data_IF_090449551320
#
_entry.id   IF_090449551320
#
_cell.length_a   1.000
_cell.length_b   1.000
_cell.length_c   1.000
_cell.angle_alpha   90.00
_cell.angle_beta   90.00
_cell.angle_gamma   90.00
#
_symmetry.space_group_name_H-M   'P 1'
#
loop_
_entity.id
_entity.type
_entity.pdbx_description
1 polymer ?
#
# COMPACT_ATOMS: atom_id res chain seq x y z
N UNK A 1 5.88 10.57 -9.24
CA UNK A 1 4.71 11.14 -7.99
C UNK A 1 5.83 11.30 -6.99
N UNK A 2 5.72 12.75 -6.30
CA UNK A 2 6.54 12.85 -5.32
C UNK A 2 5.40 13.61 -3.93
N UNK A 3 6.11 13.19 -2.77
CA UNK A 3 5.34 13.23 -1.40
C UNK A 3 5.21 14.91 -1.21
N UNK A 4 4.11 15.46 -1.51
CA UNK A 4 3.79 17.02 -1.25
C UNK A 4 4.16 17.57 0.38
N UNK A 5 4.00 16.66 1.42
CA UNK A 5 4.05 16.81 2.59
C UNK A 5 5.12 15.40 3.08
N UNK A 6 6.24 16.56 3.84
CA UNK A 6 6.70 15.64 4.77
C UNK A 6 6.62 14.80 6.25
N UNK A 7 5.17 15.05 6.23
CA UNK A 7 4.26 14.51 7.59
C UNK A 7 3.75 12.82 6.95
N UNK A 8 3.87 12.62 5.64
CA UNK A 8 4.18 11.58 5.24
C UNK A 8 5.44 10.50 5.58
N UNK A 9 5.05 9.81 6.48
CA UNK A 9 6.46 8.61 6.64
C UNK A 9 6.51 7.92 5.82
N UNK A 10 7.82 7.57 4.76
CA UNK A 10 8.25 6.35 3.86
C UNK A 10 8.98 5.34 5.05
N UNK A 11 8.53 5.26 6.32
CA UNK A 11 8.95 4.18 7.55
C UNK A 11 8.00 2.64 6.84
N UNK A 12 8.37 1.52 7.55
CA UNK A 12 7.62 0.67 7.56
C UNK A 12 7.18 0.75 8.16
N UNK A 13 5.74 0.21 8.08
CA UNK A 13 4.25 0.04 8.60
C UNK A 13 4.45 -1.19 9.28
N UNK A 14 3.44 -1.62 10.41
CA UNK A 14 2.95 -2.60 10.97
C UNK A 14 1.94 -3.84 10.10
N UNK A 15 1.71 -2.86 9.43
CA UNK A 15 0.55 -3.46 8.22
C UNK A 15 0.48 -2.56 6.59
N UNK A 16 0.36 -3.37 5.71
CA UNK A 16 0.19 -2.72 4.55
C UNK A 16 -0.45 -1.25 4.21
N UNK A 17 0.95 -0.22 4.07
CA UNK A 17 0.20 1.12 4.13
C UNK A 17 0.06 1.92 2.81
N UNK A 18 -0.85 2.18 1.65
CA UNK A 18 -0.89 2.81 1.10
C UNK A 18 -0.65 4.14 0.63
N UNK A 19 0.40 4.64 0.77
CA UNK A 19 1.33 5.89 1.08
C UNK A 19 0.48 6.78 -0.61
N UNK A 20 0.73 6.83 -1.36
CA UNK A 20 0.45 6.98 -3.01
C UNK A 20 -1.30 7.27 -3.11
N UNK A 21 -1.89 7.36 -2.01
CA UNK A 21 -3.60 7.09 -1.84
C UNK A 21 -4.04 8.47 -2.61
N UNK A 22 -3.48 9.98 -2.78
CA UNK A 22 -4.28 11.00 -2.88
C UNK A 22 -3.27 11.91 -3.66
N UNK A 23 -3.25 11.77 -4.67
CA UNK A 23 -2.61 12.19 -5.46
C UNK A 23 -3.27 13.58 -6.52
N UNK A 24 -2.29 14.88 -6.88
CA UNK A 24 -2.53 15.80 -7.55
C UNK A 24 -3.68 15.48 -8.90
N UNK A 25 -3.15 14.84 -9.62
CA UNK A 25 -3.61 14.39 -11.25
C UNK A 25 -5.22 14.01 -11.19
N UNK A 26 -5.72 13.18 -9.56
CA UNK A 26 -7.01 12.39 -9.48
C UNK A 26 -7.57 13.98 -8.68
N UNK A 27 -7.40 14.79 -8.13
CA UNK A 27 -8.03 15.75 -7.30
C UNK A 27 -7.60 15.57 -6.07
N UNK A 28 -6.39 14.91 -5.28
CA UNK A 28 -6.43 14.26 -4.31
C UNK A 28 -7.69 13.29 -3.88
N UNK A 29 -8.19 12.81 -4.76
CA UNK A 29 -9.23 11.71 -4.41
C UNK A 29 -8.78 10.14 -4.41
N UNK A 30 -9.29 9.17 -3.80
CA UNK A 30 -8.67 7.55 -4.34
C UNK A 30 -9.46 7.07 -4.88
N UNK A 31 -9.02 6.49 -6.44
CA UNK A 31 -9.80 6.27 -7.37
C UNK A 31 -10.66 5.05 -6.98
N UNK A 32 -10.27 4.07 -5.83
CA UNK A 32 -11.34 3.17 -6.30
C UNK A 32 -10.39 2.04 -4.59
N UNK A 33 -11.15 1.67 -3.86
CA UNK A 33 -11.14 1.22 -2.62
C UNK A 33 -9.46 0.03 -2.67
N UNK A 34 -9.31 -0.73 -3.54
CA UNK A 34 -8.45 -1.59 -3.46
C UNK A 34 -7.15 -1.19 -4.15
N UNK A 35 -6.97 0.44 -4.52
CA UNK A 35 -5.84 1.04 -5.50
C UNK A 35 -4.91 0.89 -4.44
N UNK A 36 -3.46 0.24 -4.97
CA UNK A 36 -2.08 -0.37 -3.96
C UNK A 36 -0.98 0.50 -5.17
N UNK A 37 -1.23 1.46 -6.04
CA UNK A 37 -0.17 1.78 -7.23
C UNK A 37 0.16 3.03 -6.48
N UNK A 38 1.54 3.40 -7.09
CA UNK A 38 2.02 4.82 -6.84
C UNK A 38 3.08 4.24 -5.83
N UNK A 39 2.62 4.50 -4.55
CA UNK A 39 4.10 3.92 -3.45
C UNK A 39 2.95 3.24 -1.93
N UNK A 40 3.35 1.74 -1.97
CA UNK A 40 3.07 1.11 -1.05
C UNK A 40 3.84 0.78 0.02
N UNK A 41 3.64 1.09 1.27
CA UNK A 41 4.66 0.32 2.39
C UNK A 41 3.95 -0.72 2.50
N UNK A 42 5.13 -2.21 2.37
CA UNK A 42 4.94 -3.39 2.74
C UNK A 42 5.58 -3.86 3.88
N UNK A 43 5.60 -4.41 5.07
CA UNK A 43 6.98 -5.20 5.86
C UNK A 43 7.43 -6.06 4.85
N UNK A 44 8.54 -6.45 5.15
CA UNK A 44 9.07 -8.25 4.77
C UNK A 44 8.07 -9.16 5.32
N UNK A 45 7.53 -9.08 6.10
CA UNK A 45 7.11 -10.41 6.56
C UNK A 45 5.79 -10.08 5.85
N UNK A 46 5.04 -9.76 5.74
CA UNK A 46 3.86 -9.55 4.93
C UNK A 46 3.66 -9.48 3.61
N UNK A 47 5.29 -8.94 2.86
CA UNK A 47 5.30 -9.56 1.62
C UNK A 47 5.54 -10.85 1.07
N UNK A 48 6.30 -11.45 2.38
CA UNK A 48 6.73 -12.76 2.04
C UNK A 48 5.51 -13.87 2.37
N UNK A 49 4.26 -13.46 3.33
CA UNK A 49 3.08 -14.04 3.28
C UNK A 49 2.24 -13.69 2.03
N UNK A 50 2.21 -12.72 1.17
CA UNK A 50 1.67 -12.51 0.04
C UNK A 50 2.14 -13.19 -1.04
N UNK A 51 3.37 -14.04 -0.87
CA UNK A 51 3.85 -14.19 -1.56
C UNK A 51 4.03 -13.11 -2.64
N UNK A 52 4.94 -11.94 -2.58
CA UNK A 52 5.28 -11.02 -3.57
C UNK A 52 4.45 -10.39 -4.60
N UNK A 53 4.54 -9.65 -5.65
CA UNK A 53 4.22 -9.09 -6.81
C UNK A 53 4.43 -10.39 -7.77
N UNK A 54 3.28 -10.47 -8.19
CA UNK A 54 2.86 -11.45 -9.49
C UNK A 54 3.43 -10.93 -10.75
N UNK A 55 4.48 -12.21 -11.03
CA UNK A 55 5.09 -11.75 -12.24
C UNK A 55 4.82 -12.39 -14.03
N UNK A 56 3.14 -12.44 -13.83
CA UNK A 56 2.55 -12.71 -14.91
C UNK A 56 2.52 -11.26 -15.62
N UNK A 57 2.74 -10.06 -15.59
CA UNK A 57 2.44 -8.85 -15.67
C UNK A 57 3.48 -8.32 -16.07
N UNK A 58 3.43 -7.82 -17.75
CA UNK A 58 4.31 -7.56 -18.32
C UNK A 58 4.42 -5.88 -18.92
N UNK A 59 5.09 -4.62 -18.53
CA UNK A 59 4.74 -3.83 -18.83
C UNK A 59 3.15 -3.01 -18.51
N UNK A 60 2.57 -2.51 -18.66
CA UNK A 60 1.53 -1.95 -18.04
C UNK A 60 0.28 -2.81 -17.55
N UNK A 61 -0.04 -3.04 -16.67
CA UNK A 61 -1.36 -3.30 -15.96
C UNK A 61 -1.62 -4.08 -15.37
N UNK A 62 -2.07 -3.80 -14.19
CA UNK A 62 -3.07 -4.97 -13.09
C UNK A 62 -2.02 -5.31 -12.25
N UNK A 63 -0.57 -5.00 -12.18
CA UNK A 63 -0.18 -6.01 -11.47
C UNK A 63 -0.39 -5.13 -9.42
N UNK A 64 -0.47 -4.12 -9.97
CA UNK A 64 -1.20 -3.04 -8.36
C UNK A 64 -2.41 -3.75 -8.17
N UNK A 65 -3.59 -3.88 -9.09
CA UNK A 65 -4.41 -4.38 -8.66
C UNK A 65 -4.85 -5.81 -7.91
N UNK A 66 -3.60 -6.89 -8.91
CA UNK A 66 -3.92 -8.17 -8.11
C UNK A 66 -3.57 -8.01 -6.88
N UNK A 67 -2.04 -7.39 -6.36
CA UNK A 67 -1.51 -7.11 -5.16
C UNK A 67 -2.50 -6.41 -4.21
N UNK A 68 -2.89 -5.22 -4.72
CA UNK A 68 -4.45 -4.92 -4.19
C UNK A 68 -5.11 -5.83 -3.53
N UNK A 69 -6.09 -7.13 -4.32
CA UNK A 69 -6.59 -7.93 -4.01
C UNK A 69 -5.96 -9.08 -2.85
N UNK A 70 -5.01 -9.35 -3.26
CA UNK A 70 -4.49 -10.71 -2.38
C UNK A 70 -4.13 -9.78 -0.75
N UNK A 71 -3.78 -8.13 -0.64
CA UNK A 71 -3.82 -7.31 0.34
C UNK A 71 -5.30 -7.63 1.03
N UNK A 72 -6.24 -7.25 0.26
CA UNK A 72 -7.42 -7.15 0.82
C UNK A 72 -7.96 -8.50 1.59
N UNK A 73 -7.55 -9.74 0.57
CA UNK A 73 -7.93 -11.52 1.11
C UNK A 73 -7.14 -11.29 2.50
N UNK A 74 -6.04 -11.14 2.40
CA UNK A 74 -4.89 -11.79 3.59
C UNK A 74 -5.03 -10.64 4.97
N UNK A 75 -5.45 -9.34 4.65
CA UNK A 75 -5.45 -8.84 5.58
C UNK A 75 -6.86 -8.04 6.05
N UNK A 76 -7.78 -8.92 5.68
CA UNK A 76 -9.28 -8.47 5.63
C UNK A 76 -9.88 -6.80 5.36
N UNK A 77 -9.00 -6.42 5.13
CA UNK A 77 -8.87 -4.49 5.07
C UNK A 77 -10.54 -4.15 4.58
N UNK A 78 -11.43 -5.07 3.99
CA UNK A 78 -12.85 -4.85 3.81
C UNK A 78 -13.30 -4.89 5.33
N UNK A 79 -13.39 -3.77 6.04
CA UNK A 79 -13.40 -3.15 7.51
C UNK A 79 -12.54 -2.80 8.39
N UNK A 80 -11.47 -3.24 8.81
CA UNK A 80 -10.30 -2.83 9.47
C UNK A 80 -10.26 -1.50 9.39
N UNK A 81 -9.84 -0.93 10.34
CA UNK A 81 -9.99 0.56 10.74
C UNK A 81 -7.76 1.04 11.10
N UNK A 82 -6.81 -0.16 11.02
CA UNK A 82 -5.65 -0.22 11.71
C UNK A 82 -5.05 0.90 10.35
N UNK A 83 -5.73 1.39 9.11
CA UNK A 83 -5.09 2.22 8.71
C UNK A 83 -4.39 3.79 9.55
N UNK A 84 -4.65 3.80 10.83
CA UNK A 84 -4.31 4.88 11.55
C UNK A 84 -3.61 4.89 12.52
N UNK A 85 -3.05 4.13 12.72
CA UNK A 85 -2.29 3.62 14.90
C UNK A 85 -1.61 2.63 15.31
N UNK A 86 -0.36 2.74 14.86
CA UNK A 86 0.96 2.57 15.74
C UNK A 86 2.04 3.07 15.32
N UNK A 87 2.46 4.26 15.80
CA UNK A 87 3.29 5.46 15.74
C UNK A 87 4.30 4.53 17.01
N UNK A 88 5.27 3.18 16.63
CA UNK A 88 5.97 3.02 17.80
C UNK A 88 7.46 1.94 17.45
N UNK A 89 7.09 1.76 16.58
CA UNK A 89 8.34 0.48 16.16
C UNK A 89 8.68 0.90 14.52
N UNK A 90 9.84 1.33 14.27
CA UNK A 90 10.63 1.58 12.63
C UNK A 90 11.29 0.21 12.79
N UNK A 91 10.90 -0.97 12.50
CA UNK A 91 11.68 -1.77 12.28
C UNK A 91 12.10 -1.29 10.85
N UNK A 92 13.31 -1.79 10.13
CA UNK A 92 13.86 -1.72 9.23
C UNK A 92 13.59 -2.50 7.89
N UNK A 93 12.76 -2.13 6.82
CA UNK A 93 12.32 -3.10 5.27
C UNK A 93 13.75 -3.50 5.02
#
# INVERSE_FOLDING_TARGET
>A
MFPQDDRNPYSCPPAPRHMGAFVSNLGYQLWYKEIVGGVLAVSMEDYRLINGYSNMYWAWGGEDDDMGLLIAFLFNIVGDRRFGENLGQVDPC
#
